data_IF_165316848290
#
_entry.id   IF_165316848290
#
_cell.length_a   1.000
_cell.length_b   1.000
_cell.length_c   1.000
_cell.angle_alpha   90.00
_cell.angle_beta   90.00
_cell.angle_gamma   90.00
#
_symmetry.space_group_name_H-M   'P 1'
#
loop_
_entity.id
_entity.type
_entity.pdbx_description
1 polymer ?
#
# COMPACT_ATOMS: atom_id res chain seq x y z
N UNK A 1 -58.96 -0.16 -14.92
CA UNK A 1 -58.34 0.10 -14.03
C UNK A 1 -57.08 -0.13 -13.79
N UNK A 2 -55.76 0.53 -13.47
CA UNK A 2 -54.23 0.63 -13.45
C UNK A 2 -53.58 0.20 -14.87
N UNK A 3 -53.36 0.48 -15.19
CA UNK A 3 -51.37 1.30 -15.20
C UNK A 3 -50.84 0.34 -14.70
N UNK A 4 -50.07 -0.87 -15.78
CA UNK A 4 -48.30 -0.83 -15.20
C UNK A 4 -47.89 -0.01 -16.18
N UNK A 5 -46.82 0.68 -15.53
CA UNK A 5 -45.89 1.60 -16.30
C UNK A 5 -44.95 1.03 -16.86
N UNK A 6 -44.94 1.92 -18.04
CA UNK A 6 -43.89 2.02 -19.19
C UNK A 6 -42.93 1.89 -18.84
N UNK A 7 -41.88 1.33 -18.91
CA UNK A 7 -40.07 1.74 -18.92
C UNK A 7 -39.61 0.88 -19.97
N UNK A 8 -40.04 0.83 -21.00
CA UNK A 8 -38.75 0.95 -22.33
C UNK A 8 -37.88 1.74 -22.29
N UNK A 9 -36.53 1.71 -21.99
CA UNK A 9 -35.46 2.34 -22.44
C UNK A 9 -34.25 1.46 -23.02
N UNK A 10 -34.06 1.06 -23.45
CA UNK A 10 -32.65 0.67 -24.13
C UNK A 10 -31.51 0.19 -23.38
N UNK A 11 -30.85 -1.03 -23.99
CA UNK A 11 -29.51 -1.37 -24.30
C UNK A 11 -28.79 -0.60 -24.82
N UNK A 12 -28.26 0.47 -24.57
CA UNK A 12 -27.50 1.73 -25.16
C UNK A 12 -25.89 1.26 -25.01
N UNK A 13 -25.84 0.25 -26.01
CA UNK A 13 -24.47 0.19 -26.22
C UNK A 13 -23.75 0.84 -26.75
N UNK A 14 -23.08 2.08 -26.17
CA UNK A 14 -22.49 3.05 -26.63
C UNK A 14 -21.36 2.87 -27.44
N UNK A 15 -20.76 2.08 -28.40
CA UNK A 15 -19.95 1.84 -29.46
C UNK A 15 -19.58 2.93 -30.59
N UNK A 16 -19.20 4.49 -29.65
CA UNK A 16 -18.70 5.27 -30.43
C UNK A 16 -16.88 5.54 -30.16
N UNK A 17 -16.55 4.84 -31.09
CA UNK A 17 -14.79 5.03 -31.43
C UNK A 17 -14.43 6.77 -31.48
N UNK A 18 -14.41 7.00 -30.37
CA UNK A 18 -13.47 8.57 -29.85
C UNK A 18 -12.78 8.58 -28.89
N UNK A 19 -11.47 8.50 -29.53
CA UNK A 19 -10.23 8.36 -28.17
C UNK A 19 -9.94 9.69 -27.07
N UNK A 20 -10.48 9.38 -26.10
CA UNK A 20 -10.41 9.69 -25.11
C UNK A 20 -9.91 8.97 -23.42
N UNK A 21 -9.02 8.61 -23.92
CA UNK A 21 -8.11 7.51 -22.73
C UNK A 21 -7.98 8.14 -21.91
N UNK A 22 -9.36 8.18 -20.77
CA UNK A 22 -9.10 8.87 -19.33
C UNK A 22 -7.65 7.58 -18.60
N UNK A 23 -7.35 7.60 -18.55
CA UNK A 23 -6.60 6.64 -17.74
C UNK A 23 -6.42 6.72 -16.29
N UNK A 24 -6.99 5.96 -15.48
CA UNK A 24 -8.03 6.34 -14.23
C UNK A 24 -6.48 5.87 -13.15
N UNK A 25 -6.14 6.77 -13.48
CA UNK A 25 -4.81 7.03 -11.87
C UNK A 25 -5.25 6.62 -10.79
N UNK A 26 -5.41 5.15 -10.45
CA UNK A 26 -5.54 4.30 -9.35
C UNK A 26 -4.04 4.59 -8.76
N UNK A 27 -3.95 5.63 -8.05
CA UNK A 27 -3.19 6.37 -6.61
C UNK A 27 -3.27 5.12 -6.09
N UNK A 28 -2.98 3.93 -5.19
CA UNK A 28 -3.21 4.30 -3.98
C UNK A 28 -1.96 4.73 -3.30
N UNK A 29 -2.71 5.21 -2.33
CA UNK A 29 -1.60 6.36 -1.00
C UNK A 29 -1.18 5.28 -0.38
N UNK A 30 -0.17 4.64 -0.64
CA UNK A 30 0.98 3.83 -0.25
C UNK A 30 2.07 4.47 1.15
N UNK A 31 0.93 5.17 1.49
CA UNK A 31 1.41 6.31 2.75
C UNK A 31 1.73 4.68 3.90
N UNK A 32 2.94 4.14 4.15
CA UNK A 32 3.67 2.98 4.66
C UNK A 32 3.92 4.58 6.14
N UNK A 33 3.63 4.47 7.35
CA UNK A 33 4.07 4.99 8.32
C UNK A 33 5.38 4.72 8.30
N UNK A 34 6.53 5.87 8.45
CA UNK A 34 7.97 6.35 8.57
C UNK A 34 7.77 6.81 9.80
N UNK A 35 8.27 6.15 10.81
CA UNK A 35 8.52 6.20 12.00
C UNK A 35 10.03 6.76 12.13
N UNK A 36 10.13 7.73 13.31
CA UNK A 36 12.02 8.15 13.40
C UNK A 36 12.37 7.07 13.89
N UNK A 37 12.08 6.23 14.93
CA UNK A 37 12.53 5.17 15.80
C UNK A 37 12.14 3.40 15.31
N UNK A 38 13.00 2.69 15.18
CA UNK A 38 13.03 1.61 15.23
C UNK A 38 11.89 1.10 17.09
N UNK A 39 10.63 0.26 16.72
CA UNK A 39 10.09 -0.31 17.72
C UNK A 39 11.00 -1.02 18.52
N UNK A 40 11.10 -1.01 20.55
CA UNK A 40 11.96 -2.25 20.92
C UNK A 40 11.35 -4.17 20.11
N UNK A 41 12.45 -4.63 20.54
CA UNK A 41 11.87 -5.83 20.55
C UNK A 41 10.57 -6.72 21.04
N UNK A 42 10.10 -7.54 20.70
CA UNK A 42 8.92 -7.78 20.78
C UNK A 42 7.58 -7.16 20.39
N UNK A 43 7.80 -5.73 19.41
CA UNK A 43 6.51 -5.05 19.30
C UNK A 43 6.64 -4.81 17.87
N UNK A 44 7.19 -5.42 17.09
CA UNK A 44 6.55 -5.87 15.34
C UNK A 44 6.68 -7.49 15.81
N UNK A 45 5.26 -7.67 14.83
CA UNK A 45 4.90 -8.85 14.33
C UNK A 45 5.94 -9.45 13.38
N UNK A 46 6.12 -10.81 13.48
CA UNK A 46 6.89 -11.48 12.22
C UNK A 46 6.23 -11.28 10.78
N UNK A 47 7.15 -10.83 10.32
CA UNK A 47 6.81 -10.21 8.69
C UNK A 47 6.32 -8.83 8.42
N UNK A 48 5.99 -8.05 9.87
CA UNK A 48 5.56 -6.71 9.39
C UNK A 48 6.55 -5.52 9.03
N UNK A 49 6.33 -5.13 7.90
CA UNK A 49 7.56 -4.30 7.39
C UNK A 49 7.43 -3.05 7.69
N UNK A 50 8.33 -2.03 8.59
CA UNK A 50 7.88 -0.54 8.83
C UNK A 50 9.15 0.23 8.50
N UNK A 51 9.07 1.68 7.93
CA UNK A 51 9.71 2.17 7.09
C UNK A 51 10.67 3.28 8.54
N UNK A 52 11.32 3.38 8.70
CA UNK A 52 12.11 3.95 9.70
C UNK A 52 13.31 5.51 9.14
N UNK A 53 13.19 6.30 9.68
CA UNK A 53 13.92 7.38 9.08
C UNK A 53 14.65 7.70 9.81
N UNK A 54 15.67 6.94 10.52
CA UNK A 54 16.19 7.60 12.00
C UNK A 54 17.80 8.44 11.40
N UNK A 55 18.02 8.45 10.20
CA UNK A 55 19.19 8.68 9.51
C UNK A 55 20.17 7.89 8.91
N UNK A 56 20.04 6.66 8.99
CA UNK A 56 21.29 5.88 9.38
C UNK A 56 21.27 5.60 7.95
N UNK A 57 20.36 5.62 7.21
CA UNK A 57 20.47 5.44 5.59
C UNK A 57 20.93 6.39 4.54
N UNK A 58 21.09 7.63 5.24
CA UNK A 58 21.77 8.91 4.43
C UNK A 58 20.44 9.88 3.43
N UNK A 59 21.04 10.63 3.15
CA UNK A 59 19.79 11.67 2.23
C UNK A 59 18.83 10.76 1.04
N UNK A 60 17.83 10.84 1.08
CA UNK A 60 16.76 9.93 0.08
C UNK A 60 16.59 8.72 0.35
N UNK A 61 16.92 7.89 1.58
CA UNK A 61 16.68 6.45 1.59
C UNK A 61 15.78 6.66 2.78
N UNK A 62 15.46 5.69 3.41
CA UNK A 62 14.87 4.93 4.76
C UNK A 62 15.17 3.24 5.34
N UNK A 63 15.53 3.18 6.54
CA UNK A 63 15.27 1.74 6.68
C UNK A 63 14.23 1.08 6.78
N UNK A 64 14.05 0.11 5.94
CA UNK A 64 12.75 -0.81 6.05
C UNK A 64 13.32 -1.91 7.02
N UNK A 65 12.58 -2.10 8.08
CA UNK A 65 12.58 -2.94 9.48
C UNK A 65 11.58 -4.07 8.78
N UNK A 66 11.81 -5.60 8.66
CA UNK A 66 11.01 -6.66 8.71
C UNK A 66 11.15 -7.70 10.04
N UNK A 67 9.91 -7.39 10.95
CA UNK A 67 9.60 -8.19 11.61
C UNK A 67 10.04 -9.77 11.55
N UNK A 68 10.93 -9.81 12.78
CA UNK A 68 11.21 -11.22 12.87
C UNK A 68 10.08 -12.16 13.88
N UNK A 69 10.56 -13.37 14.21
CA UNK A 69 9.92 -14.30 14.82
C UNK A 69 11.29 -14.17 15.59
N UNK A 70 11.20 -14.30 17.33
CA UNK A 70 11.94 -13.70 18.34
C UNK A 70 11.88 -15.23 19.20
N UNK A 71 11.10 -16.05 19.11
CA UNK A 71 10.62 -17.21 19.97
C UNK A 71 10.15 -18.82 19.38
N UNK A 72 9.98 -19.56 19.54
CA UNK A 72 9.85 -20.75 18.79
C UNK A 72 11.15 -21.39 18.51
N UNK A 73 11.00 -22.54 17.39
CA UNK A 73 12.22 -23.49 17.02
C UNK A 73 12.50 -23.16 16.17
N UNK A 74 11.71 -22.22 15.68
CA UNK A 74 12.22 -21.02 14.03
C UNK A 74 12.76 -19.82 14.34
N UNK A 75 13.71 -19.66 15.18
CA UNK A 75 13.55 -18.03 16.26
C UNK A 75 14.07 -17.78 14.57
N UNK A 76 13.74 -16.16 13.75
CA UNK A 76 14.20 -15.52 12.53
C UNK A 76 14.23 -14.31 13.28
N UNK A 77 16.01 -13.82 12.84
CA UNK A 77 16.02 -12.16 13.66
C UNK A 77 15.28 -11.10 12.26
N UNK A 78 15.11 -9.87 12.99
CA UNK A 78 14.83 -8.53 12.26
C UNK A 78 15.63 -8.64 11.09
N UNK A 79 14.72 -7.97 9.83
CA UNK A 79 15.96 -7.82 9.07
C UNK A 79 15.80 -6.05 8.51
N UNK A 80 17.00 -6.15 8.35
CA UNK A 80 17.31 -4.20 7.77
C UNK A 80 17.49 -4.23 6.77
N UNK A 81 17.30 -3.46 6.20
CA UNK A 81 17.80 -2.45 4.52
C UNK A 81 17.32 -1.16 4.64
N UNK A 82 18.46 -0.80 3.75
CA UNK A 82 18.23 0.68 3.37
C UNK A 82 17.30 0.76 1.96
N UNK A 83 16.19 1.52 2.00
CA UNK A 83 15.32 1.71 0.37
C UNK A 83 14.94 2.92 0.27
N UNK A 84 15.12 2.93 -0.82
CA UNK A 84 14.66 4.43 -1.72
C UNK A 84 13.24 4.90 -0.77
N UNK A 85 13.09 6.16 -0.01
CA UNK A 85 12.23 6.88 0.49
C UNK A 85 10.85 7.18 -0.15
N UNK A 86 9.82 6.26 -0.13
CA UNK A 86 8.66 6.26 -0.94
C UNK A 86 8.19 7.81 -1.04
N UNK A 87 7.54 8.41 -2.45
CA UNK A 87 7.13 9.35 -2.33
C UNK A 87 5.78 9.85 -2.02
N UNK A 88 5.81 10.50 -0.93
CA UNK A 88 4.72 11.08 -0.24
C UNK A 88 3.74 11.60 -0.88
#
# INVERSE_FOLDING_TARGET
MARRAAAILVLGASLLAGGTCWAQTAGFPNSAPIVLEEPPEGQMAPGMVLLVDDGSCGKGRVKQVTGGEIAGLNARPRTRKCVARPAR
#
